data_IF_318674448658
#
_entry.id   IF_318674448658
#
_cell.length_a   1.000
_cell.length_b   1.000
_cell.length_c   1.000
_cell.angle_alpha   90.00
_cell.angle_beta   90.00
_cell.angle_gamma   90.00
#
_symmetry.space_group_name_H-M   'P 1'
#
loop_
_entity.id
_entity.type
_entity.pdbx_description
1 polymer ?
#
# COMPACT_ATOMS: atom_id res chain seq x y z
N UNK A 1 9.66 -46.44 17.44
CA UNK A 1 7.86 -46.33 16.68
C UNK A 1 8.49 -44.34 16.41
N UNK A 2 8.11 -44.28 17.76
CA UNK A 2 8.82 -42.80 17.51
C UNK A 2 9.28 -41.95 17.05
N UNK A 3 10.52 -42.40 16.75
CA UNK A 3 11.76 -41.53 16.22
C UNK A 3 11.52 -41.42 14.47
N UNK A 4 10.66 -42.17 13.49
CA UNK A 4 10.52 -42.15 12.31
C UNK A 4 9.27 -41.12 12.10
N UNK A 5 8.59 -41.06 13.38
CA UNK A 5 7.55 -39.85 13.05
C UNK A 5 7.74 -38.39 13.48
N UNK A 6 8.99 -38.41 14.45
CA UNK A 6 9.45 -37.59 14.36
C UNK A 6 9.89 -36.62 13.22
N UNK A 7 10.82 -37.78 12.67
CA UNK A 7 11.57 -37.15 11.79
C UNK A 7 10.71 -36.51 10.46
N UNK A 8 9.66 -37.54 9.98
CA UNK A 8 8.95 -37.41 9.48
C UNK A 8 8.23 -35.58 9.11
N UNK A 9 7.74 -35.22 10.68
CA UNK A 9 7.19 -34.13 11.04
C UNK A 9 8.32 -33.64 10.71
N UNK A 10 9.39 -33.36 11.40
CA UNK A 10 10.81 -31.88 11.46
C UNK A 10 10.90 -31.68 9.57
N UNK A 11 10.32 -33.12 8.72
CA UNK A 11 11.02 -32.93 7.61
C UNK A 11 9.55 -32.05 6.43
N UNK A 12 8.40 -32.01 7.10
CA UNK A 12 7.48 -31.47 7.12
C UNK A 12 7.47 -30.13 7.40
N UNK A 13 7.74 -29.55 8.83
CA UNK A 13 7.93 -28.68 8.87
C UNK A 13 9.74 -27.57 8.38
N UNK A 14 10.31 -29.00 7.57
CA UNK A 14 11.25 -27.61 7.39
C UNK A 14 10.84 -27.04 5.64
N UNK A 15 9.52 -28.03 4.69
CA UNK A 15 9.35 -27.85 3.70
C UNK A 15 8.05 -26.58 3.68
N UNK A 16 7.28 -26.65 4.93
CA UNK A 16 6.52 -25.98 4.85
C UNK A 16 7.40 -24.31 5.12
N UNK A 17 8.80 -24.23 6.12
CA UNK A 17 9.51 -23.19 6.61
C UNK A 17 9.60 -22.76 4.78
N UNK A 18 10.32 -23.38 4.01
CA UNK A 18 11.44 -22.82 3.07
C UNK A 18 9.94 -22.63 2.12
N UNK A 19 8.84 -22.73 2.13
CA UNK A 19 7.32 -22.29 1.32
C UNK A 19 7.59 -20.76 1.74
N UNK A 20 7.30 -20.40 3.02
CA UNK A 20 6.60 -19.41 3.79
C UNK A 20 7.94 -18.52 3.26
N UNK A 21 9.60 -19.16 3.74
CA UNK A 21 11.01 -18.33 2.97
C UNK A 21 10.63 -17.38 1.73
N UNK A 22 10.38 -18.16 1.10
CA UNK A 22 10.14 -18.24 -0.82
C UNK A 22 9.08 -17.36 -1.19
N UNK A 23 8.13 -17.33 -0.34
CA UNK A 23 6.82 -16.29 -0.16
C UNK A 23 6.84 -15.20 -0.31
N UNK A 24 7.99 -14.92 1.35
CA UNK A 24 8.26 -13.83 1.93
C UNK A 24 9.20 -12.60 1.35
N UNK A 25 10.50 -13.92 0.56
CA UNK A 25 11.30 -13.06 -0.50
C UNK A 25 10.63 -12.81 -1.53
N UNK A 26 9.50 -13.31 -1.96
CA UNK A 26 9.23 -12.70 -3.24
C UNK A 26 7.84 -11.51 -2.71
N UNK A 27 7.49 -11.12 -1.18
CA UNK A 27 6.88 -10.35 -1.04
C UNK A 27 7.80 -8.49 -0.96
N UNK A 28 8.89 -9.69 -0.48
CA UNK A 28 9.85 -8.23 -0.03
C UNK A 28 10.62 -7.72 -1.03
N UNK A 29 10.44 -8.40 -2.16
CA UNK A 29 11.59 -8.16 -3.81
C UNK A 29 10.10 -7.42 -4.29
N UNK A 30 9.00 -7.81 -4.63
CA UNK A 30 7.83 -6.94 -5.08
C UNK A 30 7.59 -5.26 -4.31
N UNK A 31 7.51 -5.64 -2.66
CA UNK A 31 7.73 -4.28 -1.95
C UNK A 31 8.61 -3.57 -2.82
N UNK A 32 9.98 -4.00 -2.91
CA UNK A 32 11.14 -3.39 -3.21
C UNK A 32 11.37 -2.35 -4.45
N UNK A 33 10.43 -3.44 -5.39
CA UNK A 33 10.00 -2.63 -6.88
C UNK A 33 9.20 -1.31 -6.52
N UNK A 34 7.89 -1.43 -5.89
CA UNK A 34 6.86 -0.44 -5.70
C UNK A 34 7.41 0.74 -5.09
N UNK A 35 9.06 0.68 -4.17
CA UNK A 35 9.85 1.78 -3.62
C UNK A 35 10.29 2.64 -4.94
N UNK A 36 10.79 1.78 -5.83
CA UNK A 36 11.50 2.61 -7.40
C UNK A 36 10.49 3.05 -7.80
N UNK A 37 8.85 2.78 -7.84
CA UNK A 37 8.20 3.59 -8.93
C UNK A 37 7.92 4.96 -8.26
N UNK A 38 8.46 5.20 -6.60
CA UNK A 38 8.26 6.25 -5.48
C UNK A 38 8.77 7.17 -5.72
N UNK A 39 10.47 6.75 -6.71
CA UNK A 39 11.61 7.71 -7.07
C UNK A 39 11.30 8.92 -7.60
N UNK A 40 10.16 8.25 -8.69
CA UNK A 40 9.87 9.12 -9.99
C UNK A 40 8.92 9.70 -9.67
N UNK A 41 9.20 11.18 -9.35
CA UNK A 41 7.89 12.08 -8.69
C UNK A 41 6.82 12.39 -9.75
N UNK A 42 7.31 12.21 -11.22
CA UNK A 42 5.32 12.14 -12.21
C UNK A 42 5.32 11.25 -12.04
N UNK A 43 5.83 9.57 -12.15
CA UNK A 43 4.91 8.70 -12.44
C UNK A 43 4.30 8.16 -10.65
N UNK A 44 4.70 9.16 -9.38
CA UNK A 44 4.08 8.51 -7.81
C UNK A 44 3.12 9.36 -8.63
N UNK A 45 3.59 10.87 -8.90
CA UNK A 45 2.11 12.19 -8.72
C UNK A 45 1.02 11.34 -9.35
N UNK A 46 1.06 10.54 -10.88
CA UNK A 46 0.08 9.98 -11.62
C UNK A 46 -0.64 8.47 -10.88
N UNK A 47 0.50 7.83 -10.23
CA UNK A 47 -0.31 6.59 -9.49
C UNK A 47 -1.10 7.50 -8.24
N UNK A 48 -0.49 8.71 -7.64
CA UNK A 48 -1.44 8.74 -6.48
C UNK A 48 -2.73 9.79 -6.91
N UNK A 49 -2.70 10.09 -8.29
CA UNK A 49 -4.09 10.53 -8.78
C UNK A 49 -5.09 9.49 -9.20
N UNK A 50 -4.33 8.31 -9.75
CA UNK A 50 -5.38 7.53 -10.40
C UNK A 50 -6.20 6.55 -8.37
N UNK A 51 -4.93 6.16 -7.75
CA UNK A 51 -5.57 5.56 -6.67
C UNK A 51 -6.77 6.40 -5.96
N UNK A 52 -6.39 8.11 -5.88
CA UNK A 52 -7.92 8.84 -5.30
C UNK A 52 -8.99 8.65 -6.16
N UNK A 53 -8.89 8.54 -7.67
CA UNK A 53 -9.84 8.67 -8.36
C UNK A 53 -10.42 7.39 -8.19
N UNK A 54 -9.61 6.11 -7.86
CA UNK A 54 -10.46 4.59 -7.87
C UNK A 54 -10.86 4.69 -6.57
N UNK A 55 -10.80 5.33 -5.19
CA UNK A 55 -11.55 5.13 -4.39
C UNK A 55 -12.31 5.98 -3.92
N UNK A 56 -12.62 7.21 -4.16
CA UNK A 56 -13.83 8.13 -5.15
C UNK A 56 -14.69 6.61 -5.63
N UNK A 57 -14.33 6.21 -6.68
CA UNK A 57 -15.55 5.67 -6.94
C UNK A 57 -16.36 4.40 -6.46
N UNK A 58 -15.32 4.09 -5.70
CA UNK A 58 -15.32 2.58 -4.61
C UNK A 58 -16.81 3.41 -3.70
N UNK A 59 -16.44 4.28 -3.20
CA UNK A 59 -16.03 5.06 -2.42
C UNK A 59 -18.27 5.47 -2.34
N UNK A 60 -18.27 6.11 -3.66
CA UNK A 60 -19.27 7.05 -4.52
C UNK A 60 -20.35 8.30 -3.13
N UNK A 61 -19.46 8.23 -2.02
CA UNK A 61 -20.12 9.39 -1.24
C UNK A 61 -19.44 11.09 -1.51
N UNK A 62 -20.56 11.65 -1.22
CA UNK A 62 -20.55 12.94 -1.63
C UNK A 62 -19.52 13.83 -0.62
N UNK A 63 -19.08 13.00 -0.08
CA UNK A 63 -17.95 13.97 0.92
C UNK A 63 -17.00 12.96 1.79
N UNK A 64 -15.34 13.18 1.49
CA UNK A 64 -14.78 11.67 1.92
C UNK A 64 -13.81 12.71 3.00
N UNK A 65 -13.08 12.12 3.69
CA UNK A 65 -12.41 12.44 4.83
C UNK A 65 -11.17 11.29 4.40
N UNK A 66 -9.81 12.03 3.58
CA UNK A 66 -8.38 11.78 3.05
C UNK A 66 -7.48 11.38 3.88
N UNK A 67 -6.92 10.48 4.11
CA UNK A 67 -6.20 10.66 5.50
C UNK A 67 -4.62 9.97 4.66
N UNK A 68 -3.48 10.70 4.66
CA UNK A 68 -2.30 10.16 4.23
C UNK A 68 -1.03 10.32 4.90
N UNK A 69 -0.40 10.43 4.73
CA UNK A 69 1.62 10.29 5.43
C UNK A 69 1.86 12.01 5.08
N UNK A 70 2.46 12.25 6.41
CA UNK A 70 2.84 13.53 6.62
C UNK A 70 3.68 14.23 4.95
N UNK A 71 4.74 13.49 4.97
CA UNK A 71 5.42 13.78 3.51
C UNK A 71 4.41 13.58 2.50
N UNK A 72 3.73 13.19 2.04
CA UNK A 72 2.44 13.02 1.42
C UNK A 72 1.68 14.50 1.33
N UNK A 73 1.41 14.89 1.95
CA UNK A 73 0.23 16.07 2.03
C UNK A 73 0.09 16.97 0.58
N UNK A 74 1.71 17.94 0.68
CA UNK A 74 1.55 18.77 -0.32
C UNK A 74 1.46 17.92 -1.82
N UNK A 75 2.16 16.36 -1.89
CA UNK A 75 1.33 16.21 -3.76
C UNK A 75 -0.07 15.65 -3.53
N UNK A 76 -0.70 15.12 -2.24
CA UNK A 76 -2.15 15.09 -2.66
C UNK A 76 -3.07 16.20 -2.87
N UNK A 77 -2.64 16.99 -2.50
CA UNK A 77 -3.20 18.72 -2.34
C UNK A 77 -3.10 18.91 -4.12
N UNK A 78 -1.79 18.85 -4.21
CA UNK A 78 -1.96 19.13 -6.10
C UNK A 78 -2.95 17.76 -6.91
N UNK A 79 -2.79 17.01 -6.61
CA UNK A 79 -3.51 16.07 -7.57
C UNK A 79 -5.05 16.01 -7.29
N UNK A 80 -5.18 16.67 -5.87
CA UNK A 80 -6.72 16.50 -5.45
C UNK A 80 -7.89 16.55 -5.92
N UNK A 81 -7.88 18.27 -6.99
CA UNK A 81 -8.54 18.47 -7.92
C UNK A 81 -8.79 17.79 -9.33
N UNK A 82 -8.04 17.52 -9.46
CA UNK A 82 -7.65 16.87 -10.86
C UNK A 82 -8.97 15.45 -10.49
N UNK A 83 -8.62 14.72 -9.59
CA UNK A 83 -8.88 13.59 -9.14
C UNK A 83 -10.51 13.40 -8.79
N UNK A 84 -10.57 14.98 -8.69
CA UNK A 84 -12.15 15.22 -8.55
C UNK A 84 -13.03 15.04 -9.49
N UNK A 85 -12.60 15.91 -10.73
CA UNK A 85 -12.92 16.19 -11.47
C UNK A 85 -13.12 14.94 -13.01
N UNK A 86 -11.87 13.81 -12.63
CA UNK A 86 -11.97 12.60 -13.20
C UNK A 86 -13.30 11.58 -12.77
N UNK A 87 -12.95 11.71 -11.35
CA UNK A 87 -14.21 11.42 -10.73
C UNK A 87 -15.75 11.78 -11.18
N UNK A 88 -15.92 13.24 -11.14
CA UNK A 88 -17.22 13.85 -11.38
C UNK A 88 -17.44 13.20 -12.89
N UNK A 89 -16.30 12.83 -14.28
CA UNK A 89 -16.66 13.02 -15.21
C UNK A 89 -16.94 11.21 -15.43
N UNK A 90 -15.95 10.26 -14.37
CA UNK A 90 -16.61 9.17 -14.77
C UNK A 90 -17.68 8.49 -14.05
N UNK A 91 -18.04 9.23 -13.06
CA UNK A 91 -19.37 8.72 -12.74
C UNK A 91 -20.32 9.37 -13.15
N UNK A 92 -20.28 10.46 -14.03
CA UNK A 92 -21.68 11.20 -14.41
C UNK A 92 -22.33 12.36 -13.05
N UNK A 93 -21.73 12.82 -12.40
CA UNK A 93 -22.13 13.13 -11.03
C UNK A 93 -21.36 14.79 -10.74
N UNK A 94 -21.30 15.89 -9.99
CA UNK A 94 -21.17 16.53 -9.26
C UNK A 94 -19.53 15.87 -8.64
N UNK A 95 -18.31 16.89 -8.21
CA UNK A 95 -17.42 16.24 -7.64
C UNK A 95 -17.73 16.26 -5.67
N UNK A 96 -17.16 15.60 -5.94
CA UNK A 96 -17.12 14.98 -4.27
C UNK A 96 -16.29 16.30 -3.64
N UNK A 97 -16.82 16.62 -2.05
CA UNK A 97 -16.19 17.36 -1.28
C UNK A 97 -15.40 15.97 -0.71
N UNK A 98 -13.71 16.88 -0.36
CA UNK A 98 -12.64 15.31 -0.84
C UNK A 98 -11.86 16.59 0.81
N UNK A 99 -12.11 16.49 1.95
CA UNK A 99 -11.16 16.83 3.04
C UNK A 99 -9.89 16.11 3.68
N UNK A 100 -8.59 16.87 3.25
CA UNK A 100 -7.80 15.71 3.99
C UNK A 100 -7.36 16.38 5.53
N UNK A 101 -7.46 14.82 6.09
CA UNK A 101 -7.45 14.88 7.32
C UNK A 101 -6.20 15.42 7.99
N UNK A 102 -6.50 16.01 9.53
CA UNK A 102 -4.77 16.73 9.73
C UNK A 102 -4.25 15.72 11.20
N UNK A 103 -4.64 14.44 10.98
CA UNK A 103 -4.47 12.80 11.37
C UNK A 103 -3.43 12.22 10.37
N UNK A 104 -2.05 12.19 10.50
CA UNK A 104 -1.42 11.35 9.48
C UNK A 104 -1.67 9.94 9.49
N UNK A 105 -0.98 9.48 8.32
CA UNK A 105 -1.05 7.78 8.58
C UNK A 105 0.76 7.76 9.04
N UNK A 106 1.23 6.73 9.60
CA UNK A 106 2.41 6.75 10.51
C UNK A 106 3.36 6.58 9.46
N UNK A 107 4.45 7.04 9.62
CA UNK A 107 6.08 7.09 8.69
C UNK A 107 6.19 6.13 7.78
N UNK A 108 6.59 6.17 6.42
CA UNK A 108 6.76 4.72 5.94
C UNK A 108 8.21 4.48 6.93
N UNK A 109 8.29 3.20 6.17
CA UNK A 109 9.55 1.77 6.88
C UNK A 109 10.75 2.71 5.87
N UNK A 110 11.25 3.02 6.93
CA UNK A 110 12.23 3.87 6.74
C UNK A 110 13.64 2.53 6.40
N UNK A 111 14.37 3.08 5.39
CA UNK A 111 15.27 2.19 5.16
C UNK A 111 16.39 1.91 6.03
N UNK A 112 16.50 1.26 7.44
CA UNK A 112 17.47 0.39 7.93
C UNK A 112 17.06 0.40 8.88
N UNK A 113 17.14 -1.00 9.06
CA UNK A 113 17.34 -2.18 10.32
C UNK A 113 15.65 -2.10 11.19
N UNK A 114 14.90 -2.76 11.04
CA UNK A 114 13.59 -3.51 11.54
C UNK A 114 12.53 -4.58 10.93
N UNK A 115 13.66 -5.78 10.48
CA UNK A 115 12.58 -7.25 10.52
C UNK A 115 13.62 -7.73 11.36
N UNK A 116 13.96 -7.61 12.43
CA UNK A 116 14.55 -8.55 13.63
C UNK A 116 12.89 -9.32 13.69
N UNK A 117 12.59 -10.22 13.13
CA UNK A 117 11.88 -11.18 13.77
C UNK A 117 11.98 -11.50 15.22
N UNK A 118 10.68 -11.31 15.90
CA UNK A 118 11.03 -11.57 17.09
C UNK A 118 9.09 -12.55 17.66
N UNK A 119 10.07 -13.44 16.88
CA UNK A 119 9.23 -15.04 17.79
C UNK A 119 9.84 -16.02 16.64
#
# INVERSE_FOLDING_TARGET
>A
MGEYSMQLNASRIKVLQAQDDLVNSMKEEAAKELLRVSGDHHHYKRLLKELVVQSLLRLREPSVLLRCREDGVHLVEHVLNSAKEEYAEKAEVDTPEVIVDSIHLPAGPIHHKAHGLHW
#
